data_IF_369187689433
#
_entry.id   IF_369187689433
#
_cell.length_a   1.000
_cell.length_b   1.000
_cell.length_c   1.000
_cell.angle_alpha   90.00
_cell.angle_beta   90.00
_cell.angle_gamma   90.00
#
_symmetry.space_group_name_H-M   'P 1'
#
loop_
_entity.id
_entity.type
_entity.pdbx_description
1 polymer ?
#
# COMPACT_ATOMS: atom_id res chain seq x y z
N UNK A 1 7.93 9.78 22.19
CA UNK A 1 8.82 11.05 21.12
C UNK A 1 7.96 11.89 21.02
N UNK A 2 8.52 12.82 20.52
CA UNK A 2 7.52 14.12 19.89
C UNK A 2 8.57 13.71 18.20
N UNK A 3 7.21 14.02 17.84
CA UNK A 3 7.41 13.37 15.98
C UNK A 3 6.73 14.11 14.81
N UNK A 4 7.25 14.99 14.51
CA UNK A 4 6.92 15.87 13.22
C UNK A 4 6.84 15.08 11.93
N UNK A 5 5.26 14.71 11.15
CA UNK A 5 5.39 13.92 9.97
C UNK A 5 4.71 15.62 8.67
N UNK A 6 5.45 15.91 7.93
CA UNK A 6 5.69 16.93 6.94
C UNK A 6 5.35 15.85 5.52
N UNK A 7 4.25 16.14 5.12
CA UNK A 7 3.83 15.82 3.54
C UNK A 7 3.71 16.84 2.57
N UNK A 8 4.12 17.14 1.54
CA UNK A 8 4.04 17.86 0.64
C UNK A 8 3.20 17.25 -0.46
N UNK A 9 2.19 16.98 -0.31
CA UNK A 9 1.66 16.28 -1.48
C UNK A 9 0.28 16.90 -1.64
N UNK A 10 -0.85 16.93 -3.10
CA UNK A 10 -1.76 17.11 -3.21
C UNK A 10 -2.29 15.79 -3.92
N UNK A 11 -3.52 15.45 -3.59
CA UNK A 11 -4.55 16.29 -2.50
C UNK A 11 -4.20 16.34 -1.41
N UNK A 12 -4.72 17.06 -0.53
CA UNK A 12 -5.10 17.20 1.25
C UNK A 12 -5.64 16.06 1.64
N UNK A 13 -5.32 15.85 2.56
CA UNK A 13 -5.80 14.77 3.44
C UNK A 13 -5.78 15.07 4.96
N UNK A 14 -6.59 14.53 5.69
CA UNK A 14 -6.55 14.66 7.17
C UNK A 14 -6.82 13.15 7.72
N UNK A 15 -6.82 12.89 8.97
CA UNK A 15 -6.51 11.49 9.75
C UNK A 15 -7.96 10.93 9.96
N UNK A 16 -8.96 11.74 9.11
CA UNK A 16 -11.00 11.34 9.07
C UNK A 16 -10.20 10.92 7.70
N UNK A 17 -9.80 11.42 6.75
CA UNK A 17 -10.07 11.11 5.02
C UNK A 17 -9.87 9.64 4.44
N UNK A 18 -8.76 8.75 5.67
CA UNK A 18 -9.12 7.12 4.65
C UNK A 18 -10.56 6.48 5.12
N UNK A 19 -11.10 7.31 6.24
CA UNK A 19 -12.62 6.51 6.72
C UNK A 19 -13.62 7.11 5.77
N UNK A 20 -13.54 7.65 5.05
CA UNK A 20 -14.49 8.24 4.45
C UNK A 20 -14.70 8.49 2.67
N UNK A 21 -13.19 8.49 2.60
CA UNK A 21 -13.15 8.89 0.99
C UNK A 21 -11.89 7.54 0.51
N UNK A 22 -11.83 7.65 -0.53
CA UNK A 22 -11.34 6.82 -1.49
C UNK A 22 -9.61 7.18 -1.46
N UNK A 23 -8.58 6.79 -1.00
CA UNK A 23 -7.16 7.50 -0.61
C UNK A 23 -6.14 6.43 -1.31
N UNK A 24 -5.18 6.85 -1.66
CA UNK A 24 -3.73 6.06 -2.11
C UNK A 24 -3.41 5.67 -0.95
N UNK A 25 -2.19 4.55 -1.34
CA UNK A 25 -1.36 4.34 -0.35
C UNK A 25 -0.89 4.88 0.85
N UNK A 26 0.23 5.87 0.15
CA UNK A 26 0.85 6.48 0.77
C UNK A 26 0.41 7.68 1.59
N UNK A 27 -1.01 8.19 1.31
CA UNK A 27 -1.91 9.10 2.66
C UNK A 27 -2.37 8.04 3.59
N UNK A 28 -3.10 6.66 3.13
CA UNK A 28 -3.82 6.03 4.26
C UNK A 28 -2.88 5.33 5.24
N UNK A 29 -1.79 4.61 4.56
CA UNK A 29 -0.44 4.20 5.57
C UNK A 29 0.29 5.25 6.44
N UNK A 30 0.59 6.42 6.13
CA UNK A 30 0.67 7.64 6.91
C UNK A 30 -0.08 7.86 7.85
N UNK A 31 -1.17 8.18 7.77
CA UNK A 31 -2.32 8.38 8.73
C UNK A 31 -2.47 6.83 9.93
N UNK A 32 -2.27 5.96 8.98
CA UNK A 32 -2.59 4.72 10.31
C UNK A 32 -1.27 4.35 10.87
N UNK A 33 0.17 4.60 10.51
CA UNK A 33 0.75 4.96 11.44
C UNK A 33 0.79 5.62 12.10
N UNK A 34 0.56 7.06 12.24
CA UNK A 34 0.31 8.00 12.94
C UNK A 34 -0.24 8.30 13.97
N UNK A 35 -1.52 7.32 13.98
CA UNK A 35 -2.68 6.89 14.77
C UNK A 35 -2.23 5.81 15.36
N UNK A 36 -1.30 4.43 15.09
CA UNK A 36 -1.27 3.73 16.30
C UNK A 36 0.22 3.82 16.45
N UNK A 37 1.02 5.19 16.44
CA UNK A 37 2.19 5.76 16.97
C UNK A 37 1.23 6.58 18.38
N UNK A 38 0.52 7.18 18.07
CA UNK A 38 -0.35 8.12 19.14
C UNK A 38 -0.93 6.79 20.39
N UNK A 39 -1.26 5.58 19.64
CA UNK A 39 -1.98 4.64 20.62
C UNK A 39 -0.64 3.93 21.91
N UNK A 40 0.05 4.22 21.27
CA UNK A 40 1.61 3.85 21.97
C UNK A 40 2.20 4.98 22.82
N UNK A 41 1.76 5.98 22.87
CA UNK A 41 1.80 7.24 23.74
C UNK A 41 2.66 7.59 23.14
N UNK A 42 3.18 8.12 21.60
CA UNK A 42 4.13 9.12 20.97
C UNK A 42 2.88 10.47 20.73
N UNK A 43 3.77 11.50 20.91
CA UNK A 43 3.28 13.21 20.57
C UNK A 43 3.27 13.44 19.19
N UNK A 44 2.59 12.85 18.28
CA UNK A 44 2.75 13.01 16.83
C UNK A 44 1.77 14.78 16.47
N UNK A 45 2.03 15.09 15.28
CA UNK A 45 2.58 16.42 15.02
C UNK A 45 1.93 16.12 13.25
N UNK A 46 1.57 16.52 12.46
CA UNK A 46 1.44 15.97 11.24
C UNK A 46 0.88 17.47 10.72
N UNK A 47 1.87 18.29 9.55
CA UNK A 47 2.28 18.88 9.01
C UNK A 47 1.75 18.88 7.70
N UNK A 48 0.61 19.77 6.78
CA UNK A 48 0.35 19.24 5.34
C UNK A 48 -0.43 20.68 4.87
N UNK A 49 -0.26 20.96 3.72
CA UNK A 49 -0.92 21.78 3.03
C UNK A 49 -2.40 21.86 3.10
N UNK A 50 -3.03 23.12 3.37
CA UNK A 50 -4.46 23.44 3.31
C UNK A 50 -5.37 22.30 4.25
N UNK A 51 -4.77 22.54 5.57
CA UNK A 51 -4.84 21.65 6.64
C UNK A 51 -5.71 22.28 7.37
N UNK A 52 -6.51 22.86 8.59
CA UNK A 52 -6.81 23.19 9.76
C UNK A 52 -6.36 23.01 10.63
N UNK A 53 -5.63 23.70 11.68
CA UNK A 53 -5.22 23.81 12.71
C UNK A 53 -6.32 22.57 14.16
N UNK A 54 -5.99 21.68 13.89
CA UNK A 54 -6.80 21.19 14.87
C UNK A 54 -6.35 19.55 15.24
N UNK A 55 -7.14 18.79 16.15
CA UNK A 55 -6.57 17.54 16.52
C UNK A 55 -8.12 16.27 16.05
N UNK A 56 -7.30 16.00 15.52
CA UNK A 56 -7.83 14.37 14.65
C UNK A 56 -7.34 12.92 14.96
N UNK A 57 -8.34 12.42 15.42
CA UNK A 57 -7.95 10.68 16.31
C UNK A 57 -6.56 10.94 17.07
N UNK A 58 -6.45 12.14 17.48
CA UNK A 58 -4.99 12.63 18.62
C UNK A 58 -3.64 12.57 18.05
N UNK A 59 -4.12 12.72 16.84
CA UNK A 59 -2.54 13.65 15.82
C UNK A 59 -3.63 14.90 15.81
N UNK A 60 -2.44 16.05 16.15
CA UNK A 60 -2.31 17.17 16.24
C UNK A 60 -1.89 17.91 14.45
N UNK A 61 -3.09 18.32 13.82
CA UNK A 61 -2.90 19.12 12.52
C UNK A 61 -2.61 20.23 12.37
N UNK A 62 -1.75 20.76 11.59
CA UNK A 62 -1.00 21.69 11.18
C UNK A 62 -1.03 22.28 9.88
N UNK A 63 -1.74 23.63 9.58
CA UNK A 63 -1.38 23.94 8.18
C UNK A 63 0.09 24.29 7.94
N UNK A 64 0.25 23.58 6.70
CA UNK A 64 2.04 24.27 6.57
C UNK A 64 2.18 25.66 5.73
N UNK A 65 1.78 26.68 6.57
CA UNK A 65 2.11 28.43 6.40
C UNK A 65 3.69 28.33 6.09
N UNK A 66 4.43 28.06 7.08
CA UNK A 66 5.35 28.36 7.00
C UNK A 66 6.34 27.13 8.01
N UNK A 67 7.43 26.75 6.70
CA UNK A 67 8.54 25.70 7.82
C UNK A 67 9.00 26.90 8.58
N UNK A 68 9.12 27.56 8.99
CA UNK A 68 9.60 28.06 10.41
C UNK A 68 9.49 27.80 11.83
N UNK A 69 7.73 27.38 11.65
CA UNK A 69 6.76 27.03 12.83
C UNK A 69 6.80 25.78 13.02
N UNK A 70 7.61 24.79 11.87
CA UNK A 70 8.14 23.30 12.38
C UNK A 70 9.12 23.39 12.98
N UNK A 71 10.39 24.44 12.87
CA UNK A 71 11.55 24.05 14.59
C UNK A 71 11.34 25.11 15.34
N UNK A 72 10.55 25.65 15.67
CA UNK A 72 10.04 26.12 17.06
C UNK A 72 9.19 24.82 17.84
N UNK A 73 8.88 23.66 17.74
CA UNK A 73 8.65 22.25 17.62
C UNK A 73 8.94 21.58 18.99
N UNK A 74 10.42 21.89 18.32
CA UNK A 74 11.02 20.67 19.17
C UNK A 74 11.10 19.79 19.15
N UNK A 75 10.78 18.86 17.92
CA UNK A 75 10.75 17.80 16.95
C UNK A 75 11.78 17.02 17.72
N UNK A 76 12.23 15.18 18.14
CA UNK A 76 12.85 14.41 18.14
C UNK A 76 13.63 13.96 16.63
N UNK A 77 12.44 13.83 15.99
CA UNK A 77 12.63 13.53 14.38
C UNK A 77 11.89 13.96 13.78
N UNK A 78 12.20 14.52 12.62
CA UNK A 78 11.16 15.30 11.38
C UNK A 78 11.03 13.77 10.45
N UNK A 79 9.53 13.12 9.99
CA UNK A 79 9.39 12.73 8.90
C UNK A 79 9.06 12.96 7.96
N UNK A 80 9.40 13.13 7.05
CA UNK A 80 9.42 13.78 5.22
C UNK A 80 8.23 12.78 4.56
N UNK A 81 7.82 12.86 3.65
CA UNK A 81 7.31 12.27 2.68
C UNK A 81 6.98 13.30 1.46
N UNK A 82 7.40 13.14 0.17
CA UNK A 82 7.05 14.36 -0.94
C UNK A 82 8.34 13.26 -1.54
N UNK A 83 9.00 14.81 -2.48
CA UNK A 83 9.88 15.17 -3.51
C UNK A 83 11.10 15.62 -2.62
N UNK A 84 12.35 14.58 -2.84
CA UNK A 84 13.31 14.62 -2.58
C UNK A 84 14.33 16.26 -2.60
N UNK A 85 13.32 16.38 -4.17
CA UNK A 85 14.20 17.75 -4.29
C UNK A 85 14.10 18.97 -3.53
N UNK A 86 12.85 19.04 -2.50
CA UNK A 86 12.58 19.48 -1.67
C UNK A 86 13.40 20.11 0.19
N UNK A 87 14.63 18.37 -0.34
CA UNK A 87 14.91 18.24 0.98
C UNK A 87 15.82 19.35 1.71
N UNK A 88 16.65 20.45 0.52
CA UNK A 88 17.17 21.29 0.94
C UNK A 88 16.88 22.00 1.61
N UNK A 89 15.68 22.52 0.83
CA UNK A 89 14.53 23.53 1.58
C UNK A 89 14.23 23.57 3.13
N UNK A 90 14.15 22.15 3.30
CA UNK A 90 13.54 21.63 4.62
C UNK A 90 14.65 22.34 6.10
N UNK A 91 15.77 21.80 5.18
CA UNK A 91 17.23 21.85 6.06
C UNK A 91 17.80 23.73 6.24
N UNK A 92 17.54 24.05 5.54
CA UNK A 92 17.40 25.59 5.65
C UNK A 92 17.01 26.44 6.76
N UNK A 93 15.66 25.77 7.41
CA UNK A 93 14.55 26.35 8.55
C UNK A 93 14.72 25.19 9.45
N UNK A 94 15.04 23.77 9.39
CA UNK A 94 15.65 22.43 10.60
C UNK A 94 16.60 21.76 10.28
N UNK A 95 17.29 23.08 11.20
CA UNK A 95 18.83 23.07 11.12
C UNK A 95 18.82 21.79 11.94
N UNK A 96 18.71 21.56 13.35
CA UNK A 96 19.13 20.70 14.13
C UNK A 96 18.18 18.98 14.30
N UNK A 97 16.84 19.55 13.55
CA UNK A 97 16.03 18.15 14.11
C UNK A 97 16.18 16.71 12.90
N UNK A 98 16.86 15.62 13.15
CA UNK A 98 17.09 15.03 11.87
C UNK A 98 16.04 14.14 11.41
N UNK A 99 15.91 14.40 9.83
CA UNK A 99 15.43 14.58 8.64
C UNK A 99 15.42 12.82 8.15
N UNK A 100 14.17 12.57 8.31
CA UNK A 100 13.64 11.08 8.06
C UNK A 100 13.38 11.08 6.52
N UNK A 101 13.66 10.46 5.65
CA UNK A 101 12.88 10.66 4.53
C UNK A 101 12.42 8.81 4.30
N UNK A 102 10.67 9.41 4.22
CA UNK A 102 10.16 7.67 4.38
C UNK A 102 9.48 8.10 3.09
N UNK A 103 10.03 6.52 1.73
CA UNK A 103 8.91 6.81 0.51
C UNK A 103 9.09 5.59 -0.01
N UNK A 104 7.52 5.77 -0.29
CA UNK A 104 6.74 4.50 -1.12
C UNK A 104 7.06 4.35 -2.39
N UNK A 105 7.63 5.75 -3.13
CA UNK A 105 8.12 5.86 -4.44
C UNK A 105 9.08 5.28 -5.44
N UNK A 106 8.71 4.67 -6.25
CA UNK A 106 9.99 3.60 -6.83
C UNK A 106 10.90 4.82 -7.28
N UNK A 107 12.49 3.68 -7.70
CA UNK A 107 13.11 4.81 -8.35
C UNK A 107 12.85 5.16 -9.29
N UNK A 108 12.69 5.16 -10.00
CA UNK A 108 12.20 5.50 -11.45
C UNK A 108 11.23 7.02 -11.28
N UNK A 109 10.03 6.99 -10.31
CA UNK A 109 9.54 7.97 -10.39
C UNK A 109 10.05 9.55 -9.90
N UNK A 110 9.29 10.40 -10.70
CA UNK A 110 9.95 12.08 -9.92
C UNK A 110 9.87 12.46 -8.48
N UNK A 111 9.46 11.77 -7.30
CA UNK A 111 9.43 12.23 -6.20
C UNK A 111 11.14 11.83 -5.90
N UNK A 112 11.87 10.93 -6.43
CA UNK A 112 13.27 10.02 -6.25
C UNK A 112 14.00 10.39 -6.71
N UNK A 113 13.88 11.20 -7.86
CA UNK A 113 14.91 11.60 -8.92
C UNK A 113 15.71 12.74 -7.72
N UNK A 114 15.61 14.03 -6.76
CA UNK A 114 16.78 14.36 -5.93
C UNK A 114 17.49 13.35 -5.14
N UNK A 115 17.56 11.82 -5.17
CA UNK A 115 18.05 11.49 -4.37
C UNK A 115 19.62 11.03 -4.68
N UNK A 116 19.94 11.24 -6.51
CA UNK A 116 20.96 11.13 -7.15
C UNK A 116 21.97 12.34 -6.95
N UNK A 117 21.74 13.27 -6.45
CA UNK A 117 22.41 14.11 -5.42
C UNK A 117 22.89 14.24 -4.71
N UNK A 118 24.44 13.59 -4.35
CA UNK A 118 24.83 13.69 -3.00
C UNK A 118 24.67 14.79 -2.18
N UNK A 119 24.40 15.96 -2.29
CA UNK A 119 24.07 17.61 -1.57
C UNK A 119 22.55 17.64 -1.00
N UNK A 120 21.65 16.78 -1.61
CA UNK A 120 20.32 16.74 -1.01
C UNK A 120 20.56 15.43 -0.18
N UNK A 121 21.27 14.11 0.07
CA UNK A 121 21.87 13.42 0.74
C UNK A 121 22.49 13.06 2.08
N UNK A 122 23.49 14.62 1.96
CA UNK A 122 23.34 14.73 3.09
C UNK A 122 23.02 15.90 4.55
N UNK A 123 21.41 16.03 3.34
CA UNK A 123 20.44 16.81 4.65
C UNK A 123 19.96 15.73 5.72
N UNK A 124 19.72 14.80 5.02
CA UNK A 124 19.42 13.44 5.56
C UNK A 124 19.94 12.37 6.73
N UNK A 125 19.25 12.20 7.83
CA UNK A 125 19.72 11.32 8.37
C UNK A 125 19.51 10.14 8.16
N UNK A 126 18.78 9.22 7.44
CA UNK A 126 18.43 7.63 7.06
C UNK A 126 17.30 8.14 5.54
N UNK A 127 17.10 7.04 5.13
CA UNK A 127 15.90 6.97 3.96
C UNK A 127 15.11 5.37 4.80
N UNK A 128 13.97 5.71 5.12
CA UNK A 128 12.79 4.80 5.03
C UNK A 128 12.12 3.64 3.65
N UNK A 129 12.59 2.88 4.02
CA UNK A 129 11.93 2.14 2.47
C UNK A 129 10.99 1.04 3.12
N UNK A 130 9.95 0.54 2.41
CA UNK A 130 9.10 -0.05 2.43
C UNK A 130 9.20 -1.83 2.25
N UNK A 131 10.04 -2.26 1.73
CA UNK A 131 10.55 -4.02 0.83
C UNK A 131 11.95 -4.12 1.16
N UNK A 132 12.20 -5.51 0.48
CA UNK A 132 13.98 -5.59 0.26
C UNK A 132 13.86 -4.55 -1.05
N UNK A 133 12.93 -5.46 -2.13
CA UNK A 133 13.08 -4.93 -3.59
C UNK A 133 13.21 -3.56 -3.36
N UNK A 134 12.49 -2.98 -2.79
CA UNK A 134 12.38 -1.59 -2.59
C UNK A 134 13.65 -0.96 -2.57
N UNK A 135 14.14 -0.98 -1.61
CA UNK A 135 15.83 -0.61 -0.97
C UNK A 135 16.13 -1.07 -1.70
N UNK A 136 17.06 -2.23 -2.17
CA UNK A 136 17.81 -2.89 -3.39
C UNK A 136 17.02 -1.86 -4.52
N UNK A 137 16.50 -2.13 -5.16
CA UNK A 137 16.23 -1.21 -6.56
C UNK A 137 16.67 0.10 -6.53
N UNK A 138 16.16 0.86 -5.29
CA UNK A 138 16.92 2.16 -5.30
C UNK A 138 18.08 2.25 -4.91
N UNK A 139 18.64 1.31 -4.35
CA UNK A 139 20.23 1.49 -4.29
C UNK A 139 21.11 1.49 -5.60
N UNK A 140 20.37 0.60 -6.21
CA UNK A 140 21.27 0.23 -7.49
C UNK A 140 20.93 1.53 -8.61
N UNK A 141 19.86 2.29 -8.69
CA UNK A 141 19.85 2.83 -9.75
C UNK A 141 20.09 4.87 -9.21
N UNK A 142 20.22 4.93 -7.71
CA UNK A 142 20.41 6.31 -7.03
C UNK A 142 21.53 7.19 -6.56
N UNK A 143 22.34 5.91 -6.56
CA UNK A 143 23.90 5.75 -5.94
C UNK A 143 23.79 6.52 -4.22
N UNK A 144 22.78 6.22 -3.17
CA UNK A 144 22.35 6.27 -2.29
C UNK A 144 23.12 5.22 -1.22
N UNK A 145 24.14 4.55 -1.67
CA UNK A 145 24.89 3.67 -1.12
C UNK A 145 25.93 4.33 0.49
N UNK A 146 25.90 5.85 0.69
CA UNK A 146 26.34 6.51 1.13
C UNK A 146 25.81 7.39 2.75
N UNK A 147 24.28 6.49 2.58
CA UNK A 147 23.40 6.73 3.76
C UNK A 147 22.66 5.59 3.88
N UNK A 148 22.52 5.69 5.27
CA UNK A 148 21.96 4.89 6.27
C UNK A 148 20.33 4.59 5.54
N UNK A 149 20.19 3.86 5.45
CA UNK A 149 18.94 3.04 4.98
C UNK A 149 18.18 1.85 6.18
N UNK A 150 16.82 1.99 6.14
CA UNK A 150 16.13 1.33 6.60
C UNK A 150 14.69 0.67 6.55
N UNK A 151 14.39 -0.76 6.22
CA UNK A 151 13.22 -1.23 5.41
C UNK A 151 11.93 -1.65 7.06
N UNK A 152 11.09 -0.74 6.91
CA UNK A 152 9.78 -0.60 7.72
C UNK A 152 8.92 -0.93 6.71
N UNK A 153 8.21 -2.48 6.92
CA UNK A 153 6.89 -2.37 5.93
C UNK A 153 5.77 -1.64 6.18
N UNK A 154 4.71 -1.26 5.46
CA UNK A 154 3.27 -0.99 5.44
C UNK A 154 2.46 -1.97 6.33
N UNK A 155 1.51 -1.70 7.25
CA UNK A 155 0.69 -2.13 8.42
C UNK A 155 -0.96 -2.50 7.30
N UNK A 156 -1.25 -3.30 7.34
CA UNK A 156 -2.71 -4.22 7.13
C UNK A 156 -3.50 -2.93 7.08
N UNK A 157 -4.58 -2.47 6.25
CA UNK A 157 -5.31 -1.29 6.87
C UNK A 157 -6.34 -1.59 7.44
N UNK A 158 -6.92 -1.23 8.96
CA UNK A 158 -7.49 -1.47 9.81
C UNK A 158 -8.55 -2.04 9.46
N UNK A 159 -9.59 -1.72 8.57
CA UNK A 159 -10.69 -2.51 8.10
C UNK A 159 -10.76 -3.66 7.34
N UNK A 160 -9.54 -4.12 7.71
CA UNK A 160 -9.09 -5.77 7.30
C UNK A 160 -8.89 -6.72 8.28
N UNK A 161 -8.52 -6.01 9.84
CA UNK A 161 -7.45 -6.93 10.43
C UNK A 161 -8.54 -7.50 11.16
N UNK A 162 -10.01 -7.64 10.99
CA UNK A 162 -11.15 -8.27 11.83
C UNK A 162 -12.03 -8.90 11.30
N UNK A 163 -11.97 -9.09 9.84
CA UNK A 163 -12.87 -9.38 8.48
C UNK A 163 -13.81 -10.27 8.97
N UNK A 164 -13.43 -11.69 10.04
CA UNK A 164 -14.22 -13.02 10.31
C UNK A 164 -13.91 -12.93 11.91
N UNK A 165 -14.33 -13.32 12.97
CA UNK A 165 -14.40 -14.04 13.92
C UNK A 165 -13.49 -15.32 14.10
N UNK A 166 -13.98 -16.43 13.62
CA UNK A 166 -13.67 -17.65 13.39
C UNK A 166 -13.47 -18.22 12.21
N UNK A 167 -13.11 -19.19 12.09
CA UNK A 167 -13.04 -20.08 10.87
C UNK A 167 -14.25 -20.54 10.03
N UNK A 168 -15.31 -20.69 11.39
CA UNK A 168 -16.81 -20.89 10.32
C UNK A 168 -17.45 -19.83 9.68
N UNK A 169 -16.93 -18.45 10.35
CA UNK A 169 -17.62 -16.93 9.75
C UNK A 169 -16.95 -16.89 8.51
N UNK A 170 -15.65 -17.29 8.52
CA UNK A 170 -14.80 -17.20 7.30
C UNK A 170 -15.41 -18.34 6.39
N UNK A 171 -15.61 -19.39 6.16
CA UNK A 171 -16.56 -20.55 5.58
C UNK A 171 -17.75 -20.06 5.25
N UNK A 172 -18.58 -19.51 6.21
CA UNK A 172 -19.77 -19.07 5.26
C UNK A 172 -19.90 -18.11 4.62
N UNK A 173 -18.55 -17.10 4.42
CA UNK A 173 -18.59 -15.87 3.37
C UNK A 173 -18.28 -16.52 2.78
N UNK A 174 -17.07 -17.54 2.34
CA UNK A 174 -16.08 -17.35 1.31
C UNK A 174 -16.90 -18.81 0.17
N UNK A 175 -18.50 -18.89 0.18
CA UNK A 175 -18.49 -20.13 -0.40
C UNK A 175 -18.54 -19.85 -2.07
N UNK A 176 -19.09 -18.74 -2.55
CA UNK A 176 -19.18 -18.10 -3.97
C UNK A 176 -17.61 -17.58 -4.11
N UNK A 177 -17.35 -18.06 -5.85
CA UNK A 177 -16.50 -17.92 -6.32
C UNK A 177 -15.77 -16.47 -7.01
N UNK A 178 -15.71 -15.61 -6.27
CA UNK A 178 -15.57 -14.26 -6.47
C UNK A 178 -13.95 -13.70 -6.18
N UNK A 179 -13.64 -13.23 -7.63
CA UNK A 179 -12.08 -12.57 -8.04
C UNK A 179 -12.57 -11.04 -7.67
N UNK A 180 -11.33 -10.31 -7.03
CA UNK A 180 -10.84 -9.03 -6.76
C UNK A 180 -10.02 -8.37 -7.76
N UNK A 181 -10.14 -7.33 -8.64
CA UNK A 181 -9.12 -6.67 -8.60
C UNK A 181 -9.26 -4.77 -7.97
N UNK A 182 -8.44 -4.45 -7.20
CA UNK A 182 -8.56 -3.51 -6.27
C UNK A 182 -7.23 -2.49 -6.67
N UNK A 183 -7.18 -1.68 -7.93
CA UNK A 183 -5.83 -0.99 -8.18
C UNK A 183 -6.41 0.34 -9.37
N UNK A 184 -5.63 1.00 -9.20
CA UNK A 184 -5.64 1.86 -10.51
C UNK A 184 -5.44 0.40 -11.94
N UNK A 185 -6.36 1.16 -13.21
CA UNK A 185 -6.25 0.79 -14.10
C UNK A 185 -5.31 0.24 -14.93
N UNK A 186 -3.87 1.30 -15.07
CA UNK A 186 -2.68 0.87 -15.68
C UNK A 186 -2.02 -0.17 -14.79
N UNK A 187 -2.11 -0.66 -13.70
CA UNK A 187 -1.63 -1.48 -13.20
C UNK A 187 -1.77 -2.77 -13.28
N UNK A 188 -1.83 -3.09 -14.51
CA UNK A 188 -2.46 -4.66 -15.25
C UNK A 188 -4.07 -5.13 -14.86
N UNK A 189 -4.99 -3.78 -15.40
CA UNK A 189 -6.12 -4.09 -15.72
C UNK A 189 -6.88 -4.75 -17.07
N UNK A 190 -6.31 -4.10 -18.18
CA UNK A 190 -6.15 -4.95 -19.10
C UNK A 190 -5.30 -5.94 -19.59
N UNK A 191 -4.38 -6.47 -18.83
CA UNK A 191 -3.97 -7.54 -18.70
C UNK A 191 -4.79 -8.82 -18.09
N UNK A 192 -5.66 -8.36 -17.09
CA UNK A 192 -6.78 -8.92 -16.44
C UNK A 192 -7.92 -9.47 -17.42
N UNK A 193 -8.57 -8.18 -18.10
CA UNK A 193 -9.07 -8.24 -19.09
C UNK A 193 -9.01 -9.29 -20.71
N UNK A 194 -7.32 -9.40 -20.95
CA UNK A 194 -7.32 -10.39 -22.19
C UNK A 194 -7.37 -11.45 -21.75
N UNK A 195 -6.60 -11.80 -20.04
CA UNK A 195 -6.18 -13.09 -19.56
C UNK A 195 -7.68 -13.69 -19.39
N UNK A 196 -8.46 -13.33 -19.21
CA UNK A 196 -10.01 -13.77 -18.92
C UNK A 196 -10.90 -14.12 -19.61
N UNK A 197 -10.09 -14.13 -21.20
CA UNK A 197 -10.87 -15.00 -22.15
C UNK A 197 -10.26 -16.40 -22.25
N UNK A 198 -9.30 -16.86 -21.54
CA UNK A 198 -8.77 -18.47 -21.60
C UNK A 198 -9.49 -19.08 -20.27
N UNK A 199 -10.12 -17.97 -19.11
CA UNK A 199 -10.51 -18.70 -18.32
C UNK A 199 -11.96 -19.73 -18.26
N UNK A 200 -11.53 -20.79 -17.99
CA UNK A 200 -13.02 -21.93 -18.26
C UNK A 200 -13.89 -22.07 -17.07
N UNK A 201 -13.38 -22.18 -16.32
CA UNK A 201 -14.01 -22.33 -14.71
C UNK A 201 -14.91 -20.67 -14.67
N UNK A 202 -15.97 -21.20 -13.89
CA UNK A 202 -16.91 -20.27 -13.78
C UNK A 202 -16.49 -19.10 -12.34
N UNK A 203 -16.28 -17.57 -12.41
CA UNK A 203 -15.84 -16.92 -11.96
C UNK A 203 -16.39 -15.47 -12.18
N UNK A 204 -16.84 -14.19 -10.98
CA UNK A 204 -17.61 -13.22 -10.72
C UNK A 204 -15.91 -12.29 -10.46
N UNK A 205 -15.55 -11.71 -11.43
CA UNK A 205 -13.98 -10.77 -11.13
C UNK A 205 -15.08 -9.25 -10.72
N UNK A 206 -15.28 -8.98 -9.41
CA UNK A 206 -15.56 -7.49 -9.02
C UNK A 206 -14.22 -6.62 -9.22
N UNK A 207 -14.23 -5.77 -10.00
CA UNK A 207 -13.15 -5.06 -10.35
C UNK A 207 -13.35 -3.18 -10.05
N UNK A 208 -12.69 -2.90 -9.08
CA UNK A 208 -12.72 -1.36 -8.38
C UNK A 208 -11.65 -0.76 -8.82
N UNK A 209 -11.96 0.70 -9.60
CA UNK A 209 -10.64 0.64 -10.42
C UNK A 209 -11.39 2.09 -11.09
N UNK A 210 -10.07 3.19 -10.70
CA UNK A 210 -10.57 4.48 -10.99
C UNK A 210 -9.19 5.24 -11.20
N UNK A 211 -8.80 6.66 -12.00
CA UNK A 211 -7.58 7.81 -11.35
C UNK A 211 -8.50 8.39 -10.45
N UNK A 212 -9.41 8.33 -10.15
CA UNK A 212 -10.21 9.29 -9.19
C UNK A 212 -9.14 9.32 -7.69
N UNK A 213 -8.45 8.09 -7.17
CA UNK A 213 -7.88 8.45 -6.26
C UNK A 213 -6.70 9.06 -6.31
N UNK A 214 -6.22 9.84 -7.56
CA UNK A 214 -5.29 10.41 -8.18
C UNK A 214 -5.29 12.18 -7.97
N UNK A 215 -6.76 12.41 -8.12
CA UNK A 215 -7.96 13.46 -8.44
C UNK A 215 -7.78 13.68 -10.15
N UNK A 216 -7.58 12.41 -10.70
CA UNK A 216 -7.09 12.16 -11.79
C UNK A 216 -8.29 11.90 -12.93
N UNK A 217 -8.62 12.55 -14.74
CA UNK A 217 -9.74 11.52 -14.86
C UNK A 217 -9.68 10.23 -15.46
N UNK A 218 -10.66 9.52 -15.77
CA UNK A 218 -10.51 8.23 -16.59
C UNK A 218 -10.84 8.06 -17.75
N UNK A 219 -10.05 8.84 -18.58
CA UNK A 219 -11.19 9.11 -19.94
C UNK A 219 -10.28 8.33 -20.80
N UNK A 220 -8.90 8.17 -20.59
CA UNK A 220 -8.00 6.82 -21.33
C UNK A 220 -8.34 5.57 -20.97
N UNK A 221 -9.02 5.71 -20.38
CA UNK A 221 -9.20 4.21 -19.78
C UNK A 221 -10.98 3.84 -19.89
N UNK A 222 -11.73 4.47 -20.13
CA UNK A 222 -13.18 4.49 -20.59
C UNK A 222 -13.62 3.73 -21.56
N UNK A 223 -12.53 3.09 -22.34
CA UNK A 223 -13.01 2.03 -23.68
C UNK A 223 -12.60 0.73 -22.99
N UNK A 224 -11.95 0.46 -21.83
CA UNK A 224 -11.73 -0.50 -21.36
C UNK A 224 -12.35 -1.00 -19.99
N UNK A 225 -13.15 0.27 -19.60
CA UNK A 225 -14.26 -0.07 -18.62
C UNK A 225 -15.40 -0.58 -18.96
N UNK A 226 -15.69 0.04 -20.67
CA UNK A 226 -17.16 -0.01 -21.12
C UNK A 226 -16.85 -1.39 -21.87
N UNK A 227 -15.52 -1.88 -21.66
CA UNK A 227 -15.34 -3.60 -22.33
C UNK A 227 -15.64 -4.24 -21.40
N UNK A 228 -15.25 -4.03 -19.60
CA UNK A 228 -15.21 -4.59 -18.77
C UNK A 228 -17.03 -4.96 -18.51
N UNK A 229 -17.89 -3.82 -18.48
CA UNK A 229 -19.13 -3.70 -18.48
C UNK A 229 -20.15 -4.84 -19.47
N UNK A 230 -19.45 -5.31 -20.40
CA UNK A 230 -19.91 -5.74 -21.34
C UNK A 230 -19.66 -7.05 -21.60
N UNK A 231 -18.41 -7.42 -19.84
CA UNK A 231 -18.28 -9.00 -20.33
C UNK A 231 -19.11 -9.14 -19.18
N UNK A 232 -20.12 -10.66 -19.39
CA UNK A 232 -20.43 -11.30 -17.59
C UNK A 232 -19.31 -11.52 -16.97
N UNK A 233 -18.09 -11.70 -17.25
CA UNK A 233 -17.48 -12.67 -16.09
C UNK A 233 -17.15 -11.53 -14.77
N UNK A 234 -17.04 -10.10 -15.20
CA UNK A 234 -16.77 -9.16 -14.58
C UNK A 234 -18.20 -7.94 -14.01
N UNK A 235 -17.56 -7.37 -12.94
CA UNK A 235 -18.61 -6.32 -12.19
C UNK A 235 -17.58 -5.09 -11.69
N UNK A 236 -17.49 -4.13 -12.85
CA UNK A 236 -17.06 -3.05 -12.59
C UNK A 236 -17.77 -1.89 -11.42
N UNK A 237 -16.76 -1.29 -11.06
CA UNK A 237 -17.19 -0.37 -9.92
C UNK A 237 -15.71 0.68 -9.88
N UNK A 238 -16.29 2.14 -9.69
CA UNK A 238 -15.21 3.17 -9.84
C UNK A 238 -14.40 2.51 -8.27
N UNK A 239 -13.28 3.34 -8.01
CA UNK A 239 -13.06 3.14 -6.89
C UNK A 239 -13.72 3.45 -5.48
N UNK A 240 -13.79 3.02 -4.09
CA UNK A 240 -14.47 3.07 -3.16
C UNK A 240 -14.00 3.15 -2.16
N UNK A 241 -14.62 3.35 -0.96
CA UNK A 241 -13.63 3.51 0.45
C UNK A 241 -13.11 2.44 0.77
N UNK A 242 -12.09 2.00 1.80
CA UNK A 242 -11.21 1.05 2.75
C UNK A 242 -12.40 0.83 3.25
N UNK A 243 -13.40 0.58 3.66
CA UNK A 243 -14.85 -0.09 4.39
C UNK A 243 -15.43 -1.02 3.37
N UNK A 244 -16.20 -0.11 2.41
CA UNK A 244 -16.73 -0.67 1.35
C UNK A 244 -15.72 -2.02 0.58
N UNK A 245 -14.54 -1.48 0.52
CA UNK A 245 -13.56 -2.42 -0.19
C UNK A 245 -13.40 -3.57 0.64
N UNK A 246 -13.36 -3.29 2.40
CA UNK A 246 -13.16 -4.15 2.85
C UNK A 246 -14.54 -5.54 3.14
N UNK A 247 -15.52 -4.97 3.24
CA UNK A 247 -16.83 -5.66 3.09
C UNK A 247 -16.70 -6.48 1.78
N UNK A 248 -16.26 -6.54 0.17
CA UNK A 248 -16.60 -6.76 -0.61
C UNK A 248 -15.26 -7.97 -0.21
N UNK A 249 -14.30 -8.28 0.16
CA UNK A 249 -13.43 -9.06 0.48
C UNK A 249 -14.09 -9.85 1.26
N UNK A 250 -14.67 -9.92 2.28
CA UNK A 250 -15.15 -10.77 2.92
C UNK A 250 -15.95 -12.33 2.17
N UNK A 251 -16.48 -11.77 0.86
CA UNK A 251 -17.31 -12.55 -0.02
C UNK A 251 -16.09 -13.55 -1.14
N UNK A 252 -15.43 -12.45 -1.16
CA UNK A 252 -14.46 -12.58 -2.17
C UNK A 252 -13.39 -14.22 -2.08
N UNK A 253 -13.12 -14.76 -3.25
CA UNK A 253 -11.87 -15.99 -2.70
C UNK A 253 -10.37 -15.16 -3.19
N UNK A 254 -10.73 -14.95 -4.27
CA UNK A 254 -8.99 -14.55 -4.92
C UNK A 254 -9.25 -12.85 -5.12
N UNK A 255 -7.74 -12.81 -4.68
CA UNK A 255 -7.40 -11.60 -5.79
C UNK A 255 -6.50 -11.60 -6.97
N UNK A 256 -7.78 -11.01 -7.91
CA UNK A 256 -6.68 -11.02 -9.52
C UNK A 256 -6.10 -10.03 -10.16
N UNK A 257 -4.80 -10.38 -9.75
CA UNK A 257 -3.92 -9.11 -9.97
C UNK A 257 -2.66 -9.26 -10.70
N UNK A 258 -2.66 -9.38 -12.19
CA UNK A 258 -1.60 -9.54 -12.67
C UNK A 258 -1.20 -8.24 -12.84
N UNK A 259 -0.23 -7.69 -12.46
CA UNK A 259 0.86 -6.36 -12.28
C UNK A 259 1.00 -6.35 -13.22
N UNK A 260 1.19 -5.30 -14.11
CA UNK A 260 2.71 -4.60 -15.27
C UNK A 260 3.25 -3.76 -14.53
N UNK A 261 2.98 -3.16 -13.68
CA UNK A 261 3.63 -2.03 -12.87
C UNK A 261 4.22 -2.67 -11.33
N UNK A 262 5.68 -2.62 -11.46
CA UNK A 262 7.00 -2.95 -10.35
C UNK A 262 6.73 -2.18 -9.28
N UNK A 263 5.33 -3.31 -8.33
CA UNK A 263 5.32 -2.53 -6.83
C UNK A 263 6.03 -2.33 -5.88
N UNK A 264 5.99 -0.95 -5.15
CA UNK A 264 6.91 -1.12 -3.93
C UNK A 264 6.92 -1.89 -2.69
N UNK A 265 5.61 -2.05 -2.69
CA UNK A 265 5.42 -3.26 -1.82
C UNK A 265 3.55 -3.74 -2.05
N UNK A 266 3.21 -3.18 -2.25
CA UNK A 266 1.04 -3.56 -2.91
C UNK A 266 0.32 -3.82 -1.71
N UNK A 267 0.13 -2.65 -0.83
CA UNK A 267 -0.85 -2.63 0.21
C UNK A 267 -2.03 -3.62 -0.25
N UNK A 268 -2.60 -3.10 -1.75
CA UNK A 268 -4.20 -4.15 -1.68
C UNK A 268 -3.68 -5.59 -1.87
N UNK A 269 -2.43 -6.30 -1.93
CA UNK A 269 -2.16 -7.45 -2.30
C UNK A 269 -2.02 -7.99 -0.38
N UNK A 270 -1.22 -7.37 0.53
CA UNK A 270 -1.47 -7.53 1.66
C UNK A 270 -2.84 -7.34 2.47
N UNK A 271 -3.44 -6.26 2.32
CA UNK A 271 -4.93 -6.59 2.49
C UNK A 271 -5.53 -7.59 2.25
N UNK A 272 -5.69 -8.35 0.95
CA UNK A 272 -6.18 -9.63 0.55
C UNK A 272 -5.65 -10.39 1.43
N UNK A 273 -4.09 -10.78 1.74
CA UNK A 273 -4.05 -11.89 2.49
C UNK A 273 -4.64 -11.75 3.86
N UNK A 274 -4.66 -10.44 4.23
CA UNK A 274 -5.52 -10.32 5.38
C UNK A 274 -6.91 -10.82 5.84
N UNK A 275 -7.37 -10.45 4.34
CA UNK A 275 -9.13 -10.94 4.18
C UNK A 275 -9.11 -12.23 3.76
N UNK A 276 -8.30 -13.42 3.69
CA UNK A 276 -8.25 -14.54 3.68
C UNK A 276 -8.05 -14.81 1.88
N UNK A 277 -8.33 -14.02 1.10
CA UNK A 277 -8.07 -14.08 -0.70
C UNK A 277 -6.89 -15.18 -0.80
N UNK A 278 -6.83 -15.80 -1.63
CA UNK A 278 -5.45 -16.84 -2.36
C UNK A 278 -4.98 -15.51 -3.19
N UNK A 279 -3.70 -15.21 -3.25
CA UNK A 279 -3.35 -13.83 -4.62
C UNK A 279 -3.45 -14.58 -5.65
N UNK A 280 -3.34 -14.37 -6.50
CA UNK A 280 -2.83 -15.31 -7.98
C UNK A 280 -2.40 -13.60 -8.39
N UNK A 281 -1.07 -13.28 -8.78
CA UNK A 281 -0.13 -12.29 -8.78
C UNK A 281 1.37 -12.47 -10.04
N UNK A 282 1.71 -11.18 -10.46
CA UNK A 282 2.95 -11.82 -10.98
C UNK A 282 4.20 -11.83 -10.20
N UNK A 283 5.56 -11.71 -10.14
CA UNK A 283 6.60 -11.60 -10.15
C UNK A 283 7.15 -10.21 -10.00
N UNK A 284 6.47 -9.29 -10.63
CA UNK A 284 7.07 -8.04 -10.88
C UNK A 284 6.97 -7.44 -9.46
N UNK A 285 8.38 -6.16 -9.26
CA UNK A 285 8.60 -5.79 -8.40
C UNK A 285 8.60 -6.22 -6.81
N UNK A 286 8.14 -5.65 -5.74
CA UNK A 286 8.06 -6.83 -4.25
C UNK A 286 6.78 -7.56 -4.04
N UNK A 287 5.96 -7.63 -5.09
CA UNK A 287 4.75 -8.65 -5.05
C UNK A 287 5.22 -9.98 -4.27
N UNK A 288 6.05 -10.64 -5.09
CA UNK A 288 6.43 -11.71 -4.13
C UNK A 288 7.20 -11.89 -2.94
N UNK A 289 7.59 -10.63 -2.16
CA UNK A 289 7.95 -10.47 -0.89
C UNK A 289 6.42 -10.08 -0.30
N UNK A 290 5.54 -9.37 -0.90
CA UNK A 290 4.45 -8.65 -0.15
C UNK A 290 3.97 -10.11 0.55
N UNK A 291 3.83 -11.21 -0.94
CA UNK A 291 2.32 -12.17 -0.88
C UNK A 291 3.16 -13.30 0.57
N UNK A 292 4.24 -12.97 1.14
CA UNK A 292 5.20 -14.05 1.72
C UNK A 292 4.85 -15.33 1.70
N UNK A 293 4.75 -15.03 0.75
CA UNK A 293 4.78 -17.05 -0.32
C UNK A 293 3.14 -17.89 -0.04
N UNK A 294 2.07 -16.66 0.03
CA UNK A 294 1.09 -16.87 -0.21
C UNK A 294 0.32 -17.21 -1.51
N UNK A 295 -0.34 -17.65 -2.07
CA UNK A 295 -1.05 -17.55 -3.62
C UNK A 295 0.13 -18.37 -4.81
N UNK A 296 -0.44 -17.77 -5.84
CA UNK A 296 0.01 -18.06 -6.69
C UNK A 296 1.28 -17.01 -7.89
N UNK A 297 1.81 -17.03 -8.09
CA UNK A 297 3.16 -16.10 -8.35
C UNK A 297 3.33 -16.31 -9.71
N UNK A 298 3.11 -15.60 -10.66
CA UNK A 298 3.26 -16.14 -12.42
C UNK A 298 4.75 -15.07 -12.71
N UNK A 299 5.64 -15.49 -13.96
CA UNK A 299 6.65 -14.71 -14.39
C UNK A 299 5.88 -14.00 -15.86
N UNK A 300 5.86 -12.50 -15.32
CA UNK A 300 4.98 -12.03 -16.29
C UNK A 300 5.73 -11.67 -17.84
N UNK A 301 6.54 -12.12 -17.77
CA UNK A 301 7.70 -11.85 -19.39
C UNK A 301 7.75 -13.83 -20.00
N UNK A 302 6.65 -14.35 -19.38
CA UNK A 302 6.69 -15.89 -20.22
C UNK A 302 5.82 -16.00 -21.17
N UNK A 303 5.94 -16.40 -22.22
CA UNK A 303 5.02 -16.31 -23.61
C UNK A 303 3.74 -17.13 -23.23
N UNK A 304 3.12 -16.17 -24.03
CA UNK A 304 1.74 -16.49 -23.86
C UNK A 304 0.99 -16.55 -22.41
N UNK A 305 1.22 -15.33 -21.18
CA UNK A 305 1.42 -15.09 -20.23
C UNK A 305 -0.64 -14.90 -20.37
N UNK A 306 -1.27 -14.76 -20.59
CA UNK A 306 -2.55 -14.11 -20.25
C UNK A 306 -2.84 -15.80 -20.61
N UNK A 307 -2.99 -16.80 -21.35
CA UNK A 307 -3.23 -17.94 -21.01
C UNK A 307 -2.80 -18.71 -20.12
N UNK A 308 -1.74 -18.82 -19.67
CA UNK A 308 -0.96 -18.85 -18.58
C UNK A 308 -1.55 -18.64 -16.70
N UNK A 309 -1.64 -16.97 -17.08
CA UNK A 309 -2.08 -16.64 -16.60
C UNK A 309 -3.71 -17.15 -15.64
N UNK A 310 -4.60 -17.44 -16.87
CA UNK A 310 -6.17 -17.81 -16.46
C UNK A 310 -6.16 -19.40 -16.22
N UNK A 311 -4.81 -20.26 -16.62
CA UNK A 311 -4.99 -21.70 -16.27
C UNK A 311 -4.73 -21.55 -14.59
N UNK A 312 -4.10 -20.87 -14.18
CA UNK A 312 -3.48 -20.57 -13.01
C UNK A 312 -4.86 -20.05 -11.94
N UNK A 313 -5.93 -19.16 -12.89
CA UNK A 313 -7.21 -18.82 -11.64
C UNK A 313 -7.69 -20.03 -12.23
N UNK A 314 -8.21 -21.34 -12.96
CA UNK A 314 -8.69 -22.39 -13.48
C UNK A 314 -8.67 -23.25 -12.49
N UNK A 315 -7.17 -23.53 -12.12
CA UNK A 315 -6.41 -24.59 -11.06
C UNK A 315 -7.14 -24.05 -9.79
N UNK A 316 -6.84 -22.35 -9.36
CA UNK A 316 -7.19 -22.29 -7.65
C UNK A 316 -8.46 -22.51 -8.00
N UNK A 317 -9.47 -22.01 -8.71
CA UNK A 317 -10.95 -22.53 -8.46
C UNK A 317 -11.07 -23.85 -8.60
N UNK A 318 -10.54 -25.32 -8.95
CA UNK A 318 -10.84 -26.19 -9.38
C UNK A 318 -10.75 -26.86 -8.05
N UNK A 319 -9.24 -26.45 -7.42
CA UNK A 319 -8.78 -26.99 -5.86
C UNK A 319 -9.53 -26.58 -4.67
N UNK A 320 -9.93 -24.77 -4.98
CA UNK A 320 -11.17 -24.57 -3.96
C UNK A 320 -12.43 -25.35 -3.83
N UNK A 321 -12.89 -25.38 -5.06
CA UNK A 321 -14.22 -26.29 -5.33
C UNK A 321 -14.34 -27.92 -5.05
N UNK A 322 -13.24 -28.52 -4.87
CA UNK A 322 -12.80 -29.83 -4.70
C UNK A 322 -12.55 -30.11 -3.35
N UNK A 323 -11.68 -28.58 -2.94
CA UNK A 323 -11.63 -29.50 -1.21
C UNK A 323 -11.08 -27.99 -0.10
N UNK A 324 -12.86 -27.49 -0.35
CA UNK A 324 -13.24 -26.12 0.04
C UNK A 324 -12.76 -26.00 1.17
N UNK A 325 -12.96 -27.00 2.36
CA UNK A 325 -12.65 -26.82 4.11
C UNK A 325 -10.85 -26.73 4.15
N UNK A 326 -10.03 -27.50 3.55
CA UNK A 326 -8.85 -27.95 3.37
C UNK A 326 -8.13 -25.95 3.02
N UNK A 327 -8.89 -25.55 2.11
CA UNK A 327 -8.62 -24.13 1.31
C UNK A 327 -9.24 -23.28 2.31
N UNK A 328 -10.53 -23.55 2.75
CA UNK A 328 -10.46 -22.31 4.09
C UNK A 328 -9.30 -22.83 5.13
N UNK A 329 -9.26 -23.57 5.64
CA UNK A 329 -7.85 -23.54 6.32
C UNK A 329 -6.84 -23.06 6.20
N UNK A 330 -6.24 -23.41 5.50
CA UNK A 330 -5.05 -22.85 5.08
C UNK A 330 -5.24 -21.36 5.03
N UNK A 331 -6.37 -20.61 4.37
CA UNK A 331 -6.66 -18.97 4.08
C UNK A 331 -6.82 -18.81 5.18
N UNK A 332 -7.36 -19.36 6.24
CA UNK A 332 -7.83 -18.98 7.73
C UNK A 332 -6.53 -18.43 8.40
N UNK A 333 -5.38 -19.70 8.01
CA UNK A 333 -4.03 -19.52 8.35
C UNK A 333 -3.12 -18.62 8.33
N UNK A 334 -3.55 -18.37 6.98
CA UNK A 334 -2.78 -17.21 6.23
C UNK A 334 -2.99 -15.87 6.73
N UNK A 335 -4.32 -15.52 7.10
CA UNK A 335 -5.50 -14.46 8.03
C UNK A 335 -4.56 -14.36 9.39
N UNK A 336 -4.49 -15.18 10.24
CA UNK A 336 -3.39 -15.14 11.30
C UNK A 336 -2.15 -14.97 11.40
N UNK A 337 -1.40 -15.35 10.25
CA UNK A 337 0.32 -15.26 10.01
C UNK A 337 0.13 -13.65 9.76
N UNK A 338 -0.21 -13.12 8.75
CA UNK A 338 -0.14 -11.89 8.36
C UNK A 338 -0.56 -10.76 9.07
N UNK A 339 -1.83 -10.93 9.72
CA UNK A 339 -2.25 -10.26 10.95
C UNK A 339 -1.17 -9.90 12.10
N UNK A 340 -0.49 -11.32 12.68
CA UNK A 340 0.75 -11.09 13.70
C UNK A 340 1.73 -10.56 12.94
N UNK A 341 2.00 -10.25 11.94
CA UNK A 341 3.41 -9.80 11.42
C UNK A 341 3.12 -7.97 11.27
N UNK A 342 1.88 -8.03 10.27
CA UNK A 342 1.83 -6.77 9.65
C UNK A 342 0.61 -5.62 10.34
N UNK A 343 0.60 -6.01 11.91
CA UNK A 343 -0.75 -5.07 12.38
C UNK A 343 -0.02 -3.78 12.72
N UNK A 344 -0.57 -2.65 12.15
CA UNK A 344 0.01 -1.40 12.99
C UNK A 344 0.61 -1.10 14.17
N UNK A 345 -0.10 -1.52 14.94
CA UNK A 345 0.94 -1.45 16.10
C UNK A 345 2.54 -2.42 16.59
N UNK A 346 2.28 -2.87 15.79
CA UNK A 346 4.12 -4.18 15.30
C UNK A 346 4.74 -2.93 14.86
N UNK A 347 4.45 -2.50 13.60
CA UNK A 347 4.93 -1.13 12.64
C UNK A 347 5.21 -0.17 13.53
N UNK A 348 4.29 0.52 14.07
CA UNK A 348 4.44 1.22 14.67
C UNK A 348 5.48 1.36 15.95
N UNK A 349 5.34 0.33 16.70
CA UNK A 349 6.63 -0.22 17.87
C UNK A 349 8.28 -0.16 16.52
N UNK A 350 8.29 -0.88 15.42
CA UNK A 350 9.39 -1.07 14.55
C UNK A 350 9.78 0.24 14.43
N UNK A 351 9.01 1.33 14.28
CA UNK A 351 9.41 2.99 13.92
C UNK A 351 9.58 3.35 14.99
N UNK A 352 9.21 3.41 16.17
CA UNK A 352 9.63 3.81 17.21
C UNK A 352 11.57 3.29 17.49
N UNK A 353 11.39 1.67 17.46
CA UNK A 353 12.85 1.07 17.73
C UNK A 353 14.08 2.09 16.57
N UNK A 354 13.36 1.86 15.77
CA UNK A 354 14.32 2.56 14.55
C UNK A 354 14.78 4.00 14.81
N UNK A 355 13.58 4.94 14.71
CA UNK A 355 13.86 6.62 15.39
C UNK A 355 15.00 6.67 16.46
N UNK A 356 14.48 5.83 17.25
CA UNK A 356 15.51 5.95 18.97
C UNK A 356 17.50 5.76 18.36
N UNK A 357 17.18 4.61 17.19
CA UNK A 357 18.84 4.27 17.01
C UNK A 357 19.11 5.56 15.73
N UNK A 358 18.62 6.20 14.82
CA UNK A 358 18.75 6.91 14.47
C UNK A 358 19.47 7.98 15.15
N UNK A 359 18.84 8.73 16.17
CA UNK A 359 18.64 10.04 16.80
C UNK A 359 19.94 9.56 17.67
N UNK A 360 20.44 8.47 18.53
CA UNK A 360 21.45 8.18 19.15
C UNK A 360 22.91 7.78 18.04
N UNK A 361 22.79 7.59 16.72
CA UNK A 361 23.71 7.67 16.36
C UNK A 361 24.26 8.77 15.43
#
# INVERSE_FOLDING_TARGET
MKLGFLVLKIPTFNANTPYTEPLGGIESSTIFLMENLVKINEDISFYSENTSDEIIRGIKHFNLKNLEDINSQKFDALIYIGSAIFIPNLKKYIKKTPIIYWTQHSYDQPAMAGLKNQQILKNLSSIIFISDWHEMSSIAHLNISNIKTYIIENGITPHFENLFKNLEDFKNNKKETIGIYASTPFRGLETLYFSSQYINEKIKIKVFSSMSIYKSADTIFQPLFDALKKNEKFEYNPSVSKSTLADQFRSASFLTYPSTFAETFCITLLDSLAGGLEPIITDLGALKETSNNFGKIINLNQANFNKIYAEEIDKSIKFKNQNFDSWCIERFSQIENIKKKYNYINIAKKWVEIIKKIINE
#
